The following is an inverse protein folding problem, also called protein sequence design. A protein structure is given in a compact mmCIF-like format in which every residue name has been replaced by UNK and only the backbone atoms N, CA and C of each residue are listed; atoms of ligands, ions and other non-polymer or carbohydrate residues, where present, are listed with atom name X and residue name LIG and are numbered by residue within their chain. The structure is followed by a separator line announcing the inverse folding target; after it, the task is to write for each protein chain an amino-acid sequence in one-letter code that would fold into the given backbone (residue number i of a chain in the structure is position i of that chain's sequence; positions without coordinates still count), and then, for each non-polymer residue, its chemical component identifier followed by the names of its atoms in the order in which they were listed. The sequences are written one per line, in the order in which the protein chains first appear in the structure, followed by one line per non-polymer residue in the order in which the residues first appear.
data_IF_911182529817
#
_entry.id   IF_911182529817
#
_cell.length_a   1.000
_cell.length_b   1.000
_cell.length_c   1.000
_cell.angle_alpha   90.00
_cell.angle_beta   90.00
_cell.angle_gamma   90.00
#
_symmetry.space_group_name_H-M   'P 1'
#
loop_
_entity.id
_entity.type
_entity.pdbx_description
1 polymer ?
#
# COMPACT_ATOMS: atom_id res chain seq x y z
N UNK A 1 -36.54 20.60 36.78
CA UNK A 1 -35.13 20.39 36.21
C UNK A 1 -34.76 18.72 36.45
N UNK A 2 -34.88 18.53 34.97
CA UNK A 2 -34.43 16.83 35.14
C UNK A 2 -33.82 16.31 33.84
N UNK A 3 -32.03 16.20 34.35
CA UNK A 3 -31.06 16.16 33.55
C UNK A 3 -30.75 15.01 32.65
N UNK A 4 -31.35 15.05 31.40
CA UNK A 4 -31.06 14.08 30.51
C UNK A 4 -29.22 13.66 29.96
N UNK A 5 -29.22 12.61 30.14
CA UNK A 5 -28.09 12.59 29.23
C UNK A 5 -26.27 12.21 29.73
N UNK A 6 -26.14 11.33 29.78
CA UNK A 6 -24.77 10.65 28.90
C UNK A 6 -24.17 9.29 29.55
N UNK A 7 -25.31 8.64 28.74
CA UNK A 7 -24.90 6.72 28.39
C UNK A 7 -24.01 6.75 27.74
N UNK A 8 -22.34 6.72 28.04
CA UNK A 8 -21.13 6.33 26.73
C UNK A 8 -21.11 4.80 26.77
N UNK A 9 -21.74 3.84 25.63
CA UNK A 9 -21.44 3.23 24.83
C UNK A 9 -20.66 2.86 23.52
N UNK A 10 -19.78 2.38 24.11
CA UNK A 10 -18.80 2.31 22.98
C UNK A 10 -18.55 0.56 22.66
N UNK A 11 -20.10 0.41 22.24
CA UNK A 11 -20.04 -0.73 21.12
C UNK A 11 -18.91 -0.65 19.99
N UNK A 12 -18.06 -1.68 19.76
CA UNK A 12 -17.80 -1.90 18.10
C UNK A 12 -19.29 -2.25 17.37
N UNK A 13 -19.68 -1.65 16.52
CA UNK A 13 -20.94 -1.54 15.91
C UNK A 13 -20.29 -1.77 14.44
N UNK A 14 -20.46 -3.20 14.57
CA UNK A 14 -19.88 -4.44 13.24
C UNK A 14 -21.35 -4.44 12.08
N UNK A 15 -21.47 -3.09 12.13
CA UNK A 15 -23.58 -2.86 11.00
C UNK A 15 -22.61 -3.37 9.77
N UNK A 16 -22.86 -4.96 9.60
CA UNK A 16 -23.23 -4.78 8.06
C UNK A 16 -25.01 -4.57 7.46
N UNK A 17 -24.20 -3.65 6.66
CA UNK A 17 -25.89 -2.99 6.24
C UNK A 17 -25.29 -2.36 4.50
N UNK A 18 -26.09 -2.97 3.60
CA UNK A 18 -26.46 -2.35 2.57
C UNK A 18 -25.38 -2.00 1.15
N UNK A 19 -25.47 -3.16 0.59
CA UNK A 19 -25.10 -2.34 -1.32
C UNK A 19 -25.95 -1.47 -1.46
N UNK A 20 -25.47 -0.30 -1.33
CA UNK A 20 -25.96 1.16 -2.30
C UNK A 20 -24.99 2.38 -2.53
N UNK A 21 -24.63 1.77 -4.10
CA UNK A 21 -23.28 2.27 -4.31
C UNK A 21 -23.43 3.67 -4.57
N UNK A 22 -23.55 4.68 -3.81
CA UNK A 22 -23.19 6.33 -4.03
C UNK A 22 -21.51 6.31 -4.36
N UNK A 23 -21.03 5.78 -5.71
CA UNK A 23 -19.65 5.51 -6.08
C UNK A 23 -19.37 7.22 -6.81
N UNK A 24 -19.35 8.04 -5.65
CA UNK A 24 -18.45 9.08 -5.66
C UNK A 24 -17.09 8.68 -6.60
N UNK A 25 -16.83 8.86 -6.98
CA UNK A 25 -15.42 8.81 -7.73
C UNK A 25 -14.28 9.43 -6.66
N UNK A 26 -14.37 8.82 -5.88
CA UNK A 26 -13.32 9.50 -4.71
C UNK A 26 -13.03 8.55 -3.49
N UNK A 27 -14.21 7.63 -3.07
CA UNK A 27 -13.70 6.47 -1.77
C UNK A 27 -12.74 6.10 -2.15
N UNK A 28 -11.97 6.07 -1.40
CA UNK A 28 -10.51 5.25 -1.27
C UNK A 28 -10.99 4.36 -0.02
N UNK A 29 -11.21 3.39 -0.55
CA UNK A 29 -11.44 2.05 0.42
C UNK A 29 -10.77 0.87 0.85
N UNK A 30 -9.73 1.27 1.59
CA UNK A 30 -9.06 0.36 2.67
C UNK A 30 -9.73 -0.99 2.86
N UNK A 31 -10.96 -0.91 3.33
CA UNK A 31 -11.85 -2.15 3.16
C UNK A 31 -11.97 -2.87 1.77
N UNK A 32 -12.45 -1.83 0.63
CA UNK A 32 -12.67 -3.01 -0.24
C UNK A 32 -11.11 -3.87 -0.80
N UNK A 33 -10.33 -3.18 -0.69
CA UNK A 33 -9.25 -3.72 -1.36
C UNK A 33 -8.44 -5.05 -0.24
N UNK A 34 -8.74 -5.09 1.28
CA UNK A 34 -8.41 -5.94 2.03
C UNK A 34 -9.46 -7.44 2.08
N UNK A 35 -10.54 -6.93 1.68
CA UNK A 35 -11.94 -8.09 1.52
C UNK A 35 -11.92 -8.66 -0.11
N UNK A 36 -10.86 -7.62 -0.92
CA UNK A 36 -10.81 -7.94 -2.43
C UNK A 36 -10.47 -9.19 -2.87
N UNK A 37 -11.22 -10.40 -3.18
CA UNK A 37 -10.21 -11.69 -4.11
C UNK A 37 -9.03 -10.92 -4.96
N UNK A 38 -8.98 -10.02 -5.48
CA UNK A 38 -7.93 -9.62 -5.94
C UNK A 38 -7.02 -8.71 -5.13
N UNK A 39 -7.31 -8.64 -3.97
CA UNK A 39 -6.15 -7.60 -3.13
C UNK A 39 -5.16 -8.53 -2.44
N UNK A 40 -4.76 -7.35 -1.02
CA UNK A 40 -2.98 -7.86 -0.50
C UNK A 40 -2.83 -9.73 0.13
N UNK A 41 -4.37 -10.03 0.22
CA UNK A 41 -4.60 -11.52 0.72
C UNK A 41 -4.41 -12.81 -0.80
N UNK A 42 -5.05 -12.03 -1.38
CA UNK A 42 -4.75 -13.33 -3.09
C UNK A 42 -3.71 -13.56 -3.48
N UNK A 43 -3.96 -15.03 -4.14
CA UNK A 43 -2.83 -15.63 -4.68
C UNK A 43 -1.73 -14.60 -5.60
N UNK A 44 -2.14 -13.94 -6.36
CA UNK A 44 -2.24 -13.08 -7.26
C UNK A 44 -1.05 -11.91 -6.67
N UNK A 45 -1.29 -11.06 -5.61
CA UNK A 45 -0.73 -9.82 -4.82
C UNK A 45 0.06 -10.94 -3.84
N UNK A 46 0.28 -12.10 -3.73
CA UNK A 46 1.05 -12.47 -2.91
C UNK A 46 2.53 -12.67 -4.21
N UNK A 47 2.30 -13.50 -5.48
CA UNK A 47 3.30 -13.14 -6.29
C UNK A 47 3.87 -11.54 -7.00
N UNK A 48 3.06 -10.85 -7.13
CA UNK A 48 3.34 -9.24 -6.81
C UNK A 48 4.15 -8.80 -6.05
N UNK A 49 3.99 -8.89 -4.84
CA UNK A 49 4.75 -8.58 -3.19
C UNK A 49 6.30 -9.54 -3.52
N UNK A 50 5.95 -10.91 -3.81
CA UNK A 50 7.71 -11.60 -3.91
C UNK A 50 8.42 -11.00 -5.32
N UNK A 51 7.93 -10.77 -6.19
CA UNK A 51 8.44 -9.71 -7.33
C UNK A 51 9.26 -8.62 -6.91
N UNK A 52 7.79 -7.75 -6.14
CA UNK A 52 8.80 -6.21 -5.69
C UNK A 52 9.96 -6.20 -4.47
N UNK A 53 9.45 -7.69 -3.45
CA UNK A 53 10.82 -8.07 -2.58
C UNK A 53 12.16 -8.39 -3.24
N UNK A 54 12.11 -9.15 -4.71
CA UNK A 54 13.09 -9.60 -5.34
C UNK A 54 13.64 -8.42 -6.07
N UNK A 55 13.13 -7.65 -6.52
CA UNK A 55 13.60 -6.42 -7.64
C UNK A 55 13.92 -5.17 -6.41
N UNK A 56 13.11 -5.19 -5.44
CA UNK A 56 13.88 -3.74 -4.09
C UNK A 56 15.07 -4.48 -3.93
N UNK A 57 15.19 -5.45 -3.49
CA UNK A 57 16.39 -5.96 -3.17
C UNK A 57 17.62 -5.63 -4.02
N UNK A 58 16.99 -5.94 -5.43
CA UNK A 58 18.01 -5.83 -6.64
C UNK A 58 18.38 -4.08 -6.66
N UNK A 59 17.41 -3.33 -6.72
CA UNK A 59 18.00 -1.94 -6.22
C UNK A 59 18.22 -1.39 -5.19
N UNK A 60 18.40 -2.19 -4.21
CA UNK A 60 19.40 -1.69 -2.65
C UNK A 60 20.98 -1.75 -3.59
N UNK A 61 21.65 -0.68 -3.75
CA UNK A 61 22.90 -0.71 -3.77
C UNK A 61 23.24 0.08 -2.64
N UNK A 62 24.84 -0.22 -2.32
CA UNK A 62 25.57 0.49 -1.36
C UNK A 62 25.39 2.22 -1.19
N UNK A 63 24.96 2.73 -1.96
CA UNK A 63 24.50 3.90 -2.36
C UNK A 63 23.15 4.53 -1.84
N UNK A 64 22.59 3.31 -1.72
CA UNK A 64 20.93 3.34 -1.59
C UNK A 64 20.12 2.77 -2.52
N UNK A 65 18.36 3.34 -2.55
CA UNK A 65 17.60 2.88 -3.59
C UNK A 65 17.94 3.39 -4.76
N UNK A 66 17.43 2.60 -5.81
CA UNK A 66 17.43 3.38 -6.90
C UNK A 66 15.82 3.76 -7.16
N UNK A 67 15.35 5.13 -7.07
CA UNK A 67 14.44 5.27 -7.25
C UNK A 67 13.59 4.78 -8.56
N UNK A 68 14.71 5.01 -9.98
CA UNK A 68 14.01 4.77 -11.03
C UNK A 68 13.28 3.60 -11.30
N UNK A 69 14.45 2.54 -10.84
CA UNK A 69 13.88 0.93 -10.76
C UNK A 69 12.37 1.18 -10.06
N UNK A 70 12.36 1.76 -8.70
CA UNK A 70 11.22 1.80 -7.87
C UNK A 70 9.92 2.04 -8.83
N UNK A 71 10.25 3.07 -9.67
CA UNK A 71 9.35 3.68 -10.21
C UNK A 71 8.88 2.44 -10.97
N UNK A 72 9.21 2.19 -12.11
CA UNK A 72 9.36 1.17 -12.76
C UNK A 72 8.71 -0.17 -12.39
N UNK A 73 8.82 -0.75 -11.28
CA UNK A 73 8.51 -1.60 -10.43
C UNK A 73 6.71 -1.28 -9.82
N UNK A 74 6.55 -0.28 -9.65
CA UNK A 74 5.18 0.32 -9.26
C UNK A 74 4.27 0.49 -10.61
N UNK A 75 4.97 0.72 -11.61
CA UNK A 75 4.46 1.00 -12.79
C UNK A 75 3.90 -0.14 -13.31
N UNK A 76 4.72 -1.50 -13.48
CA UNK A 76 4.90 -2.47 -13.89
C UNK A 76 3.59 -3.51 -13.20
N UNK A 77 3.50 -2.64 -12.00
CA UNK A 77 2.50 -4.01 -11.18
C UNK A 77 1.04 -2.91 -11.05
N UNK A 78 1.23 -1.74 -11.67
CA UNK A 78 -0.03 -0.73 -11.75
C UNK A 78 -0.70 -1.39 -12.50
N UNK A 79 0.18 -1.44 -13.66
CA UNK A 79 -0.36 -3.17 -14.70
C UNK A 79 -1.29 -3.67 -14.82
N UNK A 80 -0.39 -5.14 -13.84
CA UNK A 80 -0.98 -5.76 -13.29
C UNK A 80 -2.16 -5.47 -12.13
N UNK A 81 -2.29 -4.96 -11.57
CA UNK A 81 -3.49 -4.86 -10.44
C UNK A 81 -4.62 -4.10 -11.64
N UNK A 82 -4.72 -2.99 -12.42
CA UNK A 82 -5.56 -3.22 -12.87
C UNK A 82 -6.10 -4.57 -14.15
N UNK A 83 -5.20 -5.14 -14.84
CA UNK A 83 -5.58 -5.94 -15.64
C UNK A 83 -6.24 -7.25 -14.60
N UNK A 84 -6.15 -7.39 -13.17
CA UNK A 84 -6.36 -8.17 -12.35
C UNK A 84 -8.41 -7.53 -12.12
N UNK A 85 -8.74 -6.57 -12.63
CA UNK A 85 -10.29 -5.99 -12.15
C UNK A 85 -10.22 -5.14 -11.63
N UNK A 86 -9.01 -4.67 -10.58
CA UNK A 86 -8.73 -3.57 -9.80
C UNK A 86 -9.16 -2.19 -10.41
N UNK A 87 -10.21 -1.17 -9.33
CA UNK A 87 -10.33 0.39 -10.04
C UNK A 87 -9.15 0.97 -10.28
N UNK A 88 -8.88 1.92 -10.81
CA UNK A 88 -7.82 2.85 -10.54
C UNK A 88 -7.08 3.33 -9.75
N UNK A 89 -7.87 3.68 -8.62
CA UNK A 89 -8.08 4.44 -7.58
C UNK A 89 -7.28 2.95 -6.41
N UNK A 90 -8.10 1.93 -6.60
CA UNK A 90 -8.00 0.86 -5.68
C UNK A 90 -6.34 0.10 -5.94
N UNK A 91 -6.33 0.04 -7.46
CA UNK A 91 -4.81 -0.36 -7.73
C UNK A 91 -3.74 0.34 -7.12
N UNK A 92 -3.79 1.90 -7.16
CA UNK A 92 -3.11 2.53 -6.29
C UNK A 92 -3.17 2.59 -5.10
N UNK A 93 -4.19 1.97 -4.33
CA UNK A 93 -3.95 1.73 -2.95
C UNK A 93 -3.48 -0.11 -2.52
N UNK A 94 -4.08 -0.60 -3.21
CA UNK A 94 -3.30 -2.07 -3.37
C UNK A 94 -1.71 -1.86 -3.44
N UNK A 95 -0.99 -1.54 -4.53
CA UNK A 95 0.28 -1.42 -5.06
C UNK A 95 1.17 -0.49 -3.59
N UNK A 96 -0.13 0.37 -2.69
CA UNK A 96 0.89 0.94 -2.18
C UNK A 96 0.80 0.17 -0.87
N UNK A 97 -0.02 -0.65 -0.25
CA UNK A 97 0.04 -1.83 0.48
C UNK A 97 1.13 -2.78 0.25
N UNK A 98 0.91 -3.55 -0.69
CA UNK A 98 1.96 -4.47 -1.58
C UNK A 98 3.48 -3.86 -1.52
N UNK A 99 3.85 -2.92 -2.03
CA UNK A 99 5.39 -1.91 -0.90
C UNK A 99 5.51 -2.10 0.14
N UNK A 100 4.68 -1.78 0.63
CA UNK A 100 5.05 -1.73 2.65
C UNK A 100 5.13 -3.11 2.66
N UNK A 101 4.32 -4.25 2.53
CA UNK A 101 4.50 -5.60 3.03
C UNK A 101 5.47 -6.05 2.51
N UNK A 102 6.04 -6.02 0.87
CA UNK A 102 7.77 -6.29 0.51
C UNK A 102 9.03 -5.70 1.12
N UNK A 103 8.85 -4.31 1.83
CA UNK A 103 9.58 -3.55 2.75
C UNK A 103 9.57 -4.12 3.92
N UNK A 104 8.79 -4.83 4.54
CA UNK A 104 8.25 -5.44 5.59
C UNK A 104 8.92 -6.59 5.96
N UNK A 105 8.59 -7.57 4.40
CA UNK A 105 9.42 -8.65 4.41
C UNK A 105 11.05 -8.96 4.15
N UNK A 106 11.67 -7.59 4.01
CA UNK A 106 13.06 -7.33 3.59
C UNK A 106 13.50 -7.51 4.75
N UNK A 107 12.97 -6.00 5.93
CA UNK A 107 13.27 -5.79 7.24
C UNK A 107 13.85 -7.49 8.14
N UNK A 108 12.01 -7.73 8.08
CA UNK A 108 11.91 -9.37 8.78
C UNK A 108 13.32 -10.12 8.09
N UNK A 109 14.20 -10.10 7.88
CA UNK A 109 15.24 -11.09 6.98
C UNK A 109 16.47 -10.30 6.97
N UNK A 110 16.35 -8.97 6.82
CA UNK A 110 17.70 -8.14 6.45
C UNK A 110 18.44 -7.77 8.17
N UNK A 111 19.85 -7.82 8.36
CA UNK A 111 20.57 -7.31 9.31
C UNK A 111 20.34 -5.51 9.59
N UNK A 112 19.70 -5.03 9.93
CA UNK A 112 19.56 -3.55 9.89
C UNK A 112 20.65 -2.90 11.17
N UNK A 113 21.59 -2.18 9.71
CA UNK A 113 22.95 -2.03 10.79
C UNK A 113 22.83 -0.38 11.11
N UNK A 114 23.64 0.51 11.54
CA UNK A 114 23.19 2.71 11.90
C UNK A 114 22.88 2.71 10.69
N UNK A 115 21.38 3.68 11.08
CA UNK A 115 20.70 4.46 10.32
C UNK A 115 21.68 5.70 10.18
N UNK A 116 21.65 5.66 8.43
CA UNK A 116 22.48 7.12 7.93
C UNK A 116 20.85 8.26 7.78
N UNK A 117 20.45 9.32 9.23
CA UNK A 117 19.47 10.25 8.98
C UNK A 117 20.20 11.47 8.13
N UNK A 118 21.51 11.33 7.30
CA UNK A 118 21.50 12.62 6.60
C UNK A 118 20.94 12.80 5.00
N UNK A 119 20.20 11.53 4.79
CA UNK A 119 20.04 11.13 3.13
C UNK A 119 18.43 10.87 3.51
N UNK A 120 17.43 11.58 4.28
CA UNK A 120 16.26 11.14 4.29
C UNK A 120 16.15 12.59 3.65
N UNK A 121 16.18 13.59 3.34
CA UNK A 121 15.40 14.25 2.41
C UNK A 121 15.72 13.82 0.85
N UNK A 122 16.74 13.52 0.81
CA UNK A 122 17.22 12.62 -0.59
C UNK A 122 16.01 11.44 -0.79
N UNK A 123 15.93 10.73 -0.05
CA UNK A 123 14.76 9.28 0.38
C UNK A 123 13.08 10.17 -0.08
N UNK A 124 12.98 10.83 0.68
CA UNK A 124 11.60 11.48 0.89
C UNK A 124 11.62 11.97 -1.27
N UNK A 125 12.33 12.53 -1.25
CA UNK A 125 12.10 13.16 -2.56
C UNK A 125 12.40 12.14 -3.55
N UNK A 126 13.10 11.19 -3.47
CA UNK A 126 13.27 9.83 -4.18
C UNK A 126 11.90 9.29 -4.42
N UNK A 127 10.96 9.14 -3.33
CA UNK A 127 10.31 8.32 -3.09
C UNK A 127 8.55 8.60 -3.89
N UNK A 128 9.29 10.64 -2.87
CA UNK A 128 7.55 10.87 -4.10
C UNK A 128 7.50 11.18 -5.60
N UNK A 129 9.15 11.15 -6.29
CA UNK A 129 9.31 11.15 -7.67
C UNK A 129 9.19 9.36 -8.03
N UNK A 130 9.24 8.66 -7.66
CA UNK A 130 8.62 7.55 -7.80
C UNK A 130 7.06 7.00 -7.58
N UNK A 131 6.51 7.68 -7.17
CA UNK A 131 5.30 7.54 -6.47
C UNK A 131 4.58 8.72 -7.87
N UNK A 132 5.02 9.76 -7.85
CA UNK A 132 4.47 10.79 -8.85
C UNK A 132 4.57 10.10 -10.27
N UNK A 133 5.51 9.51 -10.72
CA UNK A 133 5.75 8.71 -11.66
C UNK A 133 5.05 7.52 -12.18
N UNK A 134 4.76 6.74 -11.36
CA UNK A 134 4.18 5.23 -11.16
C UNK A 134 2.56 5.42 -11.23
N UNK A 135 1.87 5.98 -10.26
CA UNK A 135 0.50 6.27 -9.71
C UNK A 135 -0.23 7.51 -10.19
#
# INVERSE_FOLDING_TARGET
IDVTDVGFEAGLDLGVKGYGAESSAGDIGIGAVLVSSTGLRSPQAISRIQGMTSDIVNALRPDGLDFNVLAQMMKNMSGQALKSGLSPSDAKIEILLETITALLQILSSARVGPINNNNISNIVLGISSSLSNAL
#
